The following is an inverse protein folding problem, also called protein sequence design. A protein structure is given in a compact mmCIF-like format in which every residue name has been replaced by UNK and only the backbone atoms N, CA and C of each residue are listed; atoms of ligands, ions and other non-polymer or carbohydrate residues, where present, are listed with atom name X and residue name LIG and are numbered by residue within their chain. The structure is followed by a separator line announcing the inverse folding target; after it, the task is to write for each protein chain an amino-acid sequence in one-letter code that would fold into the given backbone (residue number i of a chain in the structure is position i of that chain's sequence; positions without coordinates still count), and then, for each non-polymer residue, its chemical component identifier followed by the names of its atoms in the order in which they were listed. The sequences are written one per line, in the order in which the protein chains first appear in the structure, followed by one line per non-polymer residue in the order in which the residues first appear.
data_IF_643343175728
#
_entry.id   IF_643343175728
#
_cell.length_a   1.000
_cell.length_b   1.000
_cell.length_c   1.000
_cell.angle_alpha   90.00
_cell.angle_beta   90.00
_cell.angle_gamma   90.00
#
_symmetry.space_group_name_H-M   'P 1'
#
loop_
_entity.id
_entity.type
_entity.pdbx_description
1 polymer ?
#
# COMPACT_ATOMS: atom_id res chain seq x y z
N UNK A 1 -15.71 11.00 -14.00
CA UNK A 1 -14.14 11.79 -14.81
C UNK A 1 -12.93 10.48 -14.65
N UNK A 2 -12.58 10.03 -15.33
CA UNK A 2 -11.62 9.22 -15.89
C UNK A 2 -10.10 9.70 -15.25
N UNK A 3 -9.73 8.74 -13.73
CA UNK A 3 -8.69 9.64 -13.39
C UNK A 3 -7.25 9.45 -14.14
N UNK A 4 -6.28 10.06 -14.59
CA UNK A 4 -5.06 10.13 -14.78
C UNK A 4 -4.63 8.23 -14.57
N UNK A 5 -4.97 7.76 -13.15
CA UNK A 5 -4.46 6.62 -12.62
C UNK A 5 -5.13 5.36 -13.22
N UNK A 6 -6.14 5.45 -13.87
CA UNK A 6 -6.38 4.33 -14.85
C UNK A 6 -5.51 3.83 -15.94
N UNK A 7 -5.02 5.15 -16.64
CA UNK A 7 -4.54 4.95 -17.80
C UNK A 7 -2.85 4.60 -17.31
N UNK A 8 -1.90 5.33 -16.44
CA UNK A 8 -0.81 4.70 -15.94
C UNK A 8 -0.66 3.75 -15.23
N UNK A 9 -1.84 3.08 -14.43
CA UNK A 9 -1.98 1.82 -13.72
C UNK A 9 -1.54 0.81 -14.73
N UNK A 10 -2.65 0.70 -15.99
CA UNK A 10 -2.69 -0.28 -17.48
C UNK A 10 -1.01 -0.22 -17.52
N UNK A 11 0.08 0.53 -17.90
CA UNK A 11 1.43 0.89 -18.93
C UNK A 11 2.01 0.11 -17.49
N UNK A 12 1.96 0.41 -16.54
CA UNK A 12 3.05 0.51 -15.43
C UNK A 12 3.61 -1.42 -15.50
N UNK A 13 3.01 -1.85 -15.93
CA UNK A 13 2.91 -3.43 -15.87
C UNK A 13 3.47 -3.92 -17.20
N UNK A 14 3.93 -3.16 -18.02
CA UNK A 14 4.06 -3.68 -19.63
C UNK A 14 5.55 -4.21 -19.73
N UNK A 15 5.95 -5.07 -20.44
CA UNK A 15 7.39 -5.27 -20.53
C UNK A 15 8.34 -4.29 -21.53
N UNK A 16 8.01 -2.99 -21.93
CA UNK A 16 8.73 -2.72 -22.24
C UNK A 16 9.01 -1.25 -20.86
N UNK A 17 10.55 -1.39 -20.73
CA UNK A 17 10.94 -0.97 -19.67
C UNK A 17 10.66 0.50 -19.81
N UNK A 18 11.18 1.27 -21.01
CA UNK A 18 10.92 2.73 -20.67
C UNK A 18 9.78 3.05 -20.45
N UNK A 19 8.47 2.43 -21.36
CA UNK A 19 7.50 2.83 -20.74
C UNK A 19 6.80 2.48 -19.27
N UNK A 20 7.13 1.14 -18.60
CA UNK A 20 6.87 1.10 -17.46
C UNK A 20 7.25 1.54 -16.38
N UNK A 21 8.93 2.00 -16.42
CA UNK A 21 9.49 2.60 -15.85
C UNK A 21 8.88 4.27 -15.50
N UNK A 22 8.92 5.00 -16.50
CA UNK A 22 8.45 6.26 -16.82
C UNK A 22 6.88 6.34 -16.11
N UNK A 23 6.18 5.38 -16.75
CA UNK A 23 4.31 5.06 -15.95
C UNK A 23 4.94 5.54 -14.20
N UNK A 24 5.74 4.46 -13.68
CA UNK A 24 5.96 3.94 -12.19
C UNK A 24 6.18 5.67 -11.42
N UNK A 25 7.46 6.09 -12.00
CA UNK A 25 7.89 7.50 -11.75
C UNK A 25 6.95 8.66 -11.66
N UNK A 26 5.90 8.55 -13.09
CA UNK A 26 5.03 9.71 -12.95
C UNK A 26 3.95 9.03 -11.53
N UNK A 27 3.69 8.07 -11.85
CA UNK A 27 2.50 7.51 -10.86
C UNK A 27 2.97 8.38 -9.35
N UNK A 28 4.33 7.76 -8.59
CA UNK A 28 5.06 8.16 -7.73
C UNK A 28 5.04 9.61 -7.14
N UNK A 29 5.70 10.38 -8.42
CA UNK A 29 5.12 11.89 -8.01
C UNK A 29 3.96 12.54 -7.98
N UNK A 30 2.94 11.83 -8.87
CA UNK A 30 1.74 12.09 -8.96
C UNK A 30 0.76 11.83 -7.26
N UNK A 31 1.25 11.09 -6.98
CA UNK A 31 0.68 10.06 -5.63
C UNK A 31 0.93 11.39 -4.41
N UNK A 32 2.34 11.62 -4.27
CA UNK A 32 3.06 11.85 -3.42
C UNK A 32 2.43 13.41 -3.40
N UNK A 33 2.19 14.20 -4.62
CA UNK A 33 2.16 15.40 -4.57
C UNK A 33 0.68 15.90 -4.88
N UNK A 34 -0.37 14.81 -5.01
CA UNK A 34 -2.35 14.98 -4.97
C UNK A 34 -2.67 14.42 -3.97
N UNK A 35 -2.67 14.68 -3.01
CA UNK A 35 -3.82 14.19 -1.73
C UNK A 35 -5.21 13.72 -2.26
N UNK A 36 -5.82 12.85 -2.72
CA UNK A 36 -7.45 12.81 -3.34
C UNK A 36 -7.90 11.42 -2.52
N UNK A 37 -9.17 11.76 -2.25
CA UNK A 37 -9.77 10.03 -1.37
C UNK A 37 -10.03 9.38 -2.56
N UNK A 38 -10.52 10.11 -3.78
CA UNK A 38 -10.88 8.69 -5.26
C UNK A 38 -9.65 8.08 -5.18
N UNK A 39 -8.37 8.75 -5.57
CA UNK A 39 -7.34 7.97 -6.36
C UNK A 39 -6.69 7.18 -4.49
N UNK A 40 -6.86 7.18 -3.20
CA UNK A 40 -6.90 6.50 -2.49
C UNK A 40 -7.77 5.06 -2.59
N UNK A 41 -8.93 5.06 -2.86
CA UNK A 41 -9.49 3.78 -3.06
C UNK A 41 -9.08 3.31 -4.68
N UNK A 42 -8.86 4.22 -5.51
CA UNK A 42 -8.44 3.08 -6.63
C UNK A 42 -6.76 2.62 -6.37
N UNK A 43 -5.84 3.53 -5.41
CA UNK A 43 -4.63 2.46 -5.02
C UNK A 43 -4.81 1.39 -4.13
N UNK A 44 -6.00 1.49 -3.64
CA UNK A 44 -6.46 0.48 -2.97
C UNK A 44 -7.28 -0.89 -3.80
N UNK A 45 -7.66 -0.59 -4.48
CA UNK A 45 -8.17 -1.25 -5.57
C UNK A 45 -6.93 -2.17 -6.83
N UNK A 46 -6.26 -1.71 -6.46
CA UNK A 46 -4.75 -2.17 -7.25
C UNK A 46 -4.02 -3.13 -6.08
N UNK A 47 -4.28 -3.20 -5.17
CA UNK A 47 -3.69 -3.92 -4.11
C UNK A 47 -4.35 -5.51 -4.04
N UNK A 48 -5.56 -5.20 -5.03
CA UNK A 48 -6.22 -6.70 -5.22
C UNK A 48 -6.58 -7.22 -5.88
N UNK A 49 -5.63 -6.66 -7.31
CA UNK A 49 -5.78 -6.80 -8.87
C UNK A 49 -5.37 -8.54 -9.06
N UNK A 50 -5.94 -9.25 -10.08
CA UNK A 50 -5.57 -10.35 -10.42
C UNK A 50 -4.04 -10.30 -10.56
N UNK A 51 -3.51 -9.58 -11.47
CA UNK A 51 -1.66 -9.48 -11.65
C UNK A 51 -1.61 -8.96 -10.35
N UNK A 52 0.19 -10.44 -10.25
CA UNK A 52 0.61 -9.97 -9.11
C UNK A 52 1.82 -8.59 -9.19
N UNK A 53 2.09 -8.39 -10.30
CA UNK A 53 2.99 -7.25 -10.04
C UNK A 53 2.44 -6.29 -9.38
N UNK A 54 1.02 -5.99 -10.27
CA UNK A 54 -0.06 -5.21 -10.13
C UNK A 54 -0.58 -4.76 -8.45
N UNK A 55 -0.49 -5.91 -7.62
CA UNK A 55 -0.44 -6.15 -6.25
C UNK A 55 0.73 -5.50 -5.61
N UNK A 56 1.34 -5.92 -5.83
CA UNK A 56 3.27 -5.10 -5.23
C UNK A 56 3.22 -3.81 -5.64
N UNK A 57 2.97 -3.38 -6.96
CA UNK A 57 2.81 -2.23 -6.98
C UNK A 57 2.20 -1.34 -6.01
N UNK A 58 0.06 -1.55 -6.37
CA UNK A 58 -0.19 -1.04 -5.57
C UNK A 58 -0.30 -1.06 -4.06
N UNK A 59 0.88 -1.62 -3.32
CA UNK A 59 1.00 -1.72 -2.12
C UNK A 59 2.56 -0.59 -2.18
N UNK A 60 3.41 -0.59 -2.56
CA UNK A 60 4.18 0.50 -2.79
C UNK A 60 3.83 1.55 -2.88
N UNK A 61 2.14 2.36 -4.01
CA UNK A 61 1.95 3.66 -4.01
C UNK A 61 1.15 3.59 -2.98
N UNK A 62 0.63 2.77 -2.20
CA UNK A 62 -0.33 2.82 -0.71
C UNK A 62 0.64 3.14 0.34
N UNK A 63 1.78 2.59 0.34
CA UNK A 63 2.88 3.27 1.30
C UNK A 63 3.08 4.59 1.18
N UNK A 64 3.80 5.07 -0.41
CA UNK A 64 3.64 6.51 -0.66
C UNK A 64 2.81 7.68 -0.54
N UNK A 65 1.64 6.69 -0.40
CA UNK A 65 0.54 7.76 -0.26
C UNK A 65 0.15 8.16 1.83
N UNK A 66 0.71 7.03 2.36
CA UNK A 66 -0.24 7.07 3.95
C UNK A 66 1.49 7.43 4.12
N UNK A 67 2.25 7.77 3.73
CA UNK A 67 3.76 8.60 4.20
C UNK A 67 3.73 9.93 3.66
N UNK A 68 2.88 10.42 2.74
CA UNK A 68 3.01 11.41 2.21
C UNK A 68 2.20 12.57 2.72
N UNK A 69 0.89 11.97 2.66
CA UNK A 69 -0.50 12.78 3.21
C UNK A 69 -0.60 12.71 4.63
N UNK A 70 -1.29 13.85 4.89
CA UNK A 70 -2.25 14.49 6.62
C UNK A 70 -3.19 12.94 6.34
N UNK A 71 -2.71 12.69 8.03
CA UNK A 71 -3.67 11.51 8.99
C UNK A 71 -5.11 11.75 8.55
N UNK A 72 -5.44 12.70 8.25
CA UNK A 72 -7.03 12.93 8.00
C UNK A 72 -7.43 12.51 6.80
N UNK A 73 -6.92 12.33 5.82
CA UNK A 73 -6.88 11.71 4.28
C UNK A 73 -6.55 10.64 4.51
N UNK A 74 -6.34 9.65 5.22
CA UNK A 74 -5.77 8.20 5.26
C UNK A 74 -7.41 7.78 6.06
N UNK A 75 -7.29 8.73 7.25
CA UNK A 75 -8.45 8.07 8.12
C UNK A 75 -9.72 7.83 8.12
N UNK A 76 -10.39 8.79 7.12
CA UNK A 76 -11.47 8.64 6.48
C UNK A 76 -11.80 7.13 5.66
N UNK A 77 -10.58 6.41 5.20
CA UNK A 77 -11.18 5.00 4.92
C UNK A 77 -10.42 4.04 5.70
N UNK A 78 -9.90 4.28 7.11
CA UNK A 78 -9.07 3.02 8.00
C UNK A 78 -9.78 2.02 8.18
N UNK A 79 -11.09 1.62 8.15
CA UNK A 79 -11.68 0.19 7.95
C UNK A 79 -11.34 -1.03 6.57
N UNK A 80 -11.20 0.09 5.69
CA UNK A 80 -10.58 -0.60 4.48
C UNK A 80 -9.40 -0.87 4.47
N UNK A 81 -8.64 0.22 4.69
CA UNK A 81 -7.29 -0.11 4.81
C UNK A 81 -7.14 -1.21 5.50
N UNK A 82 -7.45 -0.89 7.06
CA UNK A 82 -7.25 -2.44 7.98
C UNK A 82 -7.36 -3.77 6.65
N UNK A 83 -8.29 -4.03 6.06
CA UNK A 83 -8.82 -5.34 5.50
C UNK A 83 -7.70 -5.41 4.38
N UNK A 84 -7.34 -4.26 3.56
CA UNK A 84 -6.11 -4.07 2.65
C UNK A 84 -5.07 -4.77 3.09
N UNK A 85 -4.75 -4.17 4.20
CA UNK A 85 -3.31 -4.40 4.96
C UNK A 85 -3.36 -6.55 4.96
N UNK A 86 -4.79 -6.45 6.06
CA UNK A 86 -4.90 -7.99 6.83
C UNK A 86 -4.92 -9.19 5.24
N UNK A 87 -5.55 -8.72 4.24
CA UNK A 87 -5.15 -9.44 3.06
C UNK A 87 -3.74 -9.20 2.69
N UNK A 88 -3.38 -8.24 2.29
CA UNK A 88 -2.34 -8.82 1.41
C UNK A 88 -0.68 -8.80 2.46
N UNK A 89 -1.07 -8.70 3.90
CA UNK A 89 -0.08 -9.88 4.25
C UNK A 89 0.67 -11.42 4.37
N UNK A 90 -1.35 -11.60 3.74
CA UNK A 90 -1.32 -13.03 3.75
C UNK A 90 -1.19 -13.10 2.09
N UNK A 91 -1.02 -12.34 1.03
CA UNK A 91 -0.77 -12.30 -0.19
C UNK A 91 -0.36 -14.21 -0.77
N UNK A 92 -0.76 -14.44 -1.72
CA UNK A 92 0.38 -16.00 -1.98
C UNK A 92 1.67 -15.25 -2.95
N UNK A 93 1.91 -14.05 -3.27
CA UNK A 93 3.17 -13.74 -3.88
C UNK A 93 4.07 -13.32 -2.84
N UNK A 94 5.68 -13.65 -2.52
CA UNK A 94 5.91 -13.29 -1.59
C UNK A 94 6.88 -11.74 -1.58
N UNK A 95 6.99 -10.88 -2.64
CA UNK A 95 7.32 -9.54 -2.89
C UNK A 95 5.55 -8.80 -2.42
N UNK A 96 4.88 -9.13 -2.46
CA UNK A 96 3.36 -8.51 -2.37
C UNK A 96 3.60 -8.74 -0.50
N UNK A 97 3.84 -9.77 0.29
CA UNK A 97 3.35 -9.56 1.24
C UNK A 97 4.78 -8.84 2.34
N UNK A 98 6.17 -8.87 1.48
CA UNK A 98 7.65 -8.20 1.78
C UNK A 98 6.46 -6.49 2.22
N UNK A 99 5.90 -6.29 0.47
CA UNK A 99 5.54 -4.26 1.16
C UNK A 99 4.43 -4.28 1.67
N UNK A 100 3.53 -5.79 2.12
CA UNK A 100 2.41 -5.27 3.22
C UNK A 100 2.83 -5.20 4.21
N UNK A 101 4.06 -5.99 4.59
CA UNK A 101 4.76 -6.01 5.86
C UNK A 101 5.27 -4.00 6.28
N UNK A 102 5.61 -3.83 5.16
CA UNK A 102 6.42 -2.58 5.44
C UNK A 102 5.19 -1.61 5.89
N UNK A 103 4.33 -1.57 5.07
CA UNK A 103 2.71 -0.62 4.57
C UNK A 103 2.28 -1.27 6.00
N UNK A 104 1.69 -2.16 6.68
CA UNK A 104 1.53 -2.19 8.00
C UNK A 104 1.78 -1.06 9.00
N UNK A 105 3.95 -0.90 9.07
CA UNK A 105 4.11 -0.30 9.88
C UNK A 105 4.29 1.32 9.37
N UNK A 106 3.98 1.74 8.36
CA UNK A 106 4.05 3.04 7.66
C UNK A 106 2.33 3.44 8.44
N UNK A 107 1.22 2.64 8.34
CA UNK A 107 0.30 3.05 8.91
C UNK A 107 -0.22 3.01 10.46
N UNK A 108 0.94 1.92 10.84
CA UNK A 108 0.93 2.29 12.20
C UNK A 108 1.53 3.17 13.36
N UNK A 109 2.60 3.25 12.40
CA UNK A 109 3.15 5.22 12.56
C UNK A 109 2.17 5.96 12.48
N UNK A 110 1.52 6.50 11.55
CA UNK A 110 0.27 7.07 10.83
C UNK A 110 -0.67 7.45 12.61
N UNK A 111 -0.93 8.23 13.15
CA UNK A 111 -1.82 8.58 14.32
C UNK A 111 -3.16 8.65 13.85
N UNK A 112 -3.66 8.51 12.99
CA UNK A 112 -5.00 8.29 13.12
C UNK A 112 -5.56 6.68 12.27
N UNK A 113 -4.04 6.25 12.12
CA UNK A 113 -4.17 4.59 11.96
C UNK A 113 -3.58 3.98 13.01
N UNK A 114 -3.04 4.14 13.66
CA UNK A 114 -2.44 3.00 14.80
C UNK A 114 -3.08 2.58 15.77
N UNK A 115 -4.35 2.96 16.04
CA UNK A 115 -5.37 2.15 17.06
C UNK A 115 -5.87 1.19 15.73
N UNK A 116 -6.21 1.20 14.60
CA UNK A 116 -6.81 0.41 14.16
C UNK A 116 -5.22 -0.44 13.84
N UNK A 117 -4.22 -0.87 13.24
CA UNK A 117 -3.19 -1.45 13.77
C UNK A 117 -2.87 -2.44 14.19
N UNK A 118 -2.87 -1.46 15.72
CA UNK A 118 -2.61 -2.03 16.84
C UNK A 118 -3.59 -3.00 17.06
N UNK A 119 -5.06 -3.12 16.92
CA UNK A 119 -6.29 -3.76 16.82
C UNK A 119 -5.79 -4.95 15.38
N UNK A 120 -5.44 -4.66 14.65
CA UNK A 120 -5.17 -5.65 13.54
C UNK A 120 -4.23 -6.77 14.02
N UNK A 121 -2.86 -6.42 14.17
CA UNK A 121 -2.07 -7.08 15.18
C UNK A 121 -2.18 -8.45 16.15
N UNK A 122 -3.16 -7.84 16.73
CA UNK A 122 -3.94 -8.58 17.72
C UNK A 122 -4.25 -9.64 17.09
N UNK A 123 -5.66 -9.71 16.04
CA UNK A 123 -6.27 -10.09 15.37
C UNK A 123 -5.22 -11.05 14.25
N UNK A 124 -4.32 -11.06 13.69
CA UNK A 124 -3.69 -11.96 13.50
C UNK A 124 -3.14 -12.96 13.77
N UNK A 125 -2.85 -13.83 12.78
CA UNK A 125 -1.72 -15.34 13.35
C UNK A 125 -0.93 -15.00 13.53
N UNK A 126 -0.19 -15.72 15.23
CA UNK A 126 0.85 -15.61 15.54
C UNK A 126 2.25 -16.07 14.22
N UNK A 127 2.52 -16.88 13.38
CA UNK A 127 3.13 -16.66 12.64
C UNK A 127 3.60 -15.20 11.45
N UNK A 128 2.03 -14.20 11.11
CA UNK A 128 2.05 -13.10 10.28
C UNK A 128 2.47 -12.31 11.54
N UNK A 129 2.11 -12.30 12.92
CA UNK A 129 2.66 -11.67 13.74
C UNK A 129 4.18 -11.05 14.17
N UNK A 130 4.67 -12.26 14.07
CA UNK A 130 6.39 -12.59 14.31
C UNK A 130 7.15 -11.95 13.03
N UNK A 131 6.65 -12.48 11.51
CA UNK A 131 7.04 -11.72 10.47
C UNK A 131 7.08 -10.35 10.90
N UNK A 132 6.07 -9.54 11.13
CA UNK A 132 5.99 -8.05 11.35
C UNK A 132 6.50 -7.56 12.42
N UNK A 133 6.75 -7.86 13.48
CA UNK A 133 7.66 -7.45 14.56
C UNK A 133 9.11 -7.88 14.67
N UNK A 134 9.56 -8.60 13.43
CA UNK A 134 11.09 -8.83 12.99
C UNK A 134 11.10 -7.56 11.88
N UNK A 135 10.43 -7.21 10.98
CA UNK A 135 10.69 -6.37 10.30
C UNK A 135 10.68 -5.00 10.91
N UNK A 136 9.76 -4.90 11.68
CA UNK A 136 10.42 -3.55 12.77
C UNK A 136 11.31 -3.60 13.73
N UNK A 137 12.13 -4.60 13.78
CA UNK A 137 13.47 -4.57 14.29
C UNK A 137 14.00 -4.02 13.25
N UNK A 138 14.10 -4.61 12.13
CA UNK A 138 15.36 -4.49 11.20
C UNK A 138 15.49 -2.81 10.51
N UNK A 139 14.42 -2.12 11.15
CA UNK A 139 14.33 -0.43 10.26
C UNK A 139 15.21 0.10 11.44
N UNK A 140 15.27 -0.88 12.52
CA UNK A 140 16.20 0.44 13.73
C UNK A 140 17.50 -0.12 13.97
N UNK A 141 18.34 -0.91 12.95
CA UNK A 141 19.73 -0.84 13.11
C UNK A 141 20.33 -0.77 11.10
#
# INVERSE_FOLDING_TARGET
AETWWMHLVRVVVVKIQVISSSADKCIRVMVASCPDQRLLVQIMESCTAKAPPLRKLGLEYLCLACAAWKPEAIEKNATALKQVVKAAVADSDAAARKTARQLFWVLHNNPGMQPHMKKLLKDLDVPTQKHLQNEAGSDSA
#
